data_IF_856584888022
#
_entry.id   IF_856584888022
#
_cell.length_a   1.000
_cell.length_b   1.000
_cell.length_c   1.000
_cell.angle_alpha   90.00
_cell.angle_beta   90.00
_cell.angle_gamma   90.00
#
_symmetry.space_group_name_H-M   'P 1'
#
loop_
_entity.id
_entity.type
_entity.pdbx_description
1 polymer ?
#
# COMPACT_ATOMS: atom_id res chain seq x y z
N UNK A 1 -1.64 3.12 8.69
CA UNK A 1 -1.83 1.96 9.12
C UNK A 1 -2.79 0.83 7.94
N UNK A 2 -3.87 1.59 7.38
CA UNK A 2 -4.77 1.14 6.32
C UNK A 2 -4.06 0.68 4.90
N UNK A 3 -3.18 1.77 4.38
CA UNK A 3 -2.56 1.35 3.51
C UNK A 3 -1.44 -0.04 3.50
N UNK A 4 -1.14 0.25 4.90
CA UNK A 4 0.18 -0.84 5.24
C UNK A 4 -0.43 -2.21 5.20
N UNK A 5 -1.50 -2.27 5.82
CA UNK A 5 -2.35 -3.70 5.91
C UNK A 5 -2.97 -3.83 4.79
N UNK A 6 -3.40 -3.23 3.85
CA UNK A 6 -3.90 -3.37 2.62
C UNK A 6 -2.67 -4.04 1.43
N UNK A 7 -1.52 -3.55 1.96
CA UNK A 7 -0.43 -4.12 1.32
C UNK A 7 -0.04 -5.71 1.65
N UNK A 8 0.21 -5.36 3.07
CA UNK A 8 0.06 -7.11 3.63
C UNK A 8 -0.94 -8.22 3.05
N UNK A 9 -2.15 -7.78 2.63
CA UNK A 9 -3.06 -8.71 2.62
C UNK A 9 -2.63 -8.72 0.86
N UNK A 10 -2.60 -7.69 0.06
CA UNK A 10 -2.13 -8.39 -0.92
C UNK A 10 -0.79 -8.83 -1.36
N UNK A 11 0.45 -8.98 -0.88
CA UNK A 11 1.34 -9.67 -0.63
C UNK A 11 1.24 -11.45 0.08
N UNK A 12 0.41 -11.71 0.68
CA UNK A 12 -0.38 -12.95 1.14
C UNK A 12 -1.01 -13.33 0.20
N UNK A 13 -2.10 -12.53 -0.53
CA UNK A 13 -2.66 -12.69 -2.07
C UNK A 13 -1.74 -13.01 -2.69
N UNK A 14 -0.77 -12.40 -3.15
CA UNK A 14 0.41 -12.92 -4.13
C UNK A 14 0.92 -14.55 -4.44
N UNK A 15 1.18 -14.85 -2.75
CA UNK A 15 1.99 -15.89 -2.01
C UNK A 15 0.69 -17.12 -2.29
N UNK A 16 -0.23 -16.98 -1.84
CA UNK A 16 -1.50 -18.32 -2.19
C UNK A 16 -1.37 -18.05 -3.62
N UNK A 17 -1.71 -17.63 -4.71
CA UNK A 17 -1.02 -17.49 -6.33
C UNK A 17 0.31 -18.18 -6.74
N UNK A 18 1.07 -17.67 -6.16
CA UNK A 18 2.78 -18.00 -6.91
C UNK A 18 3.50 -19.27 -5.83
N UNK A 19 3.05 -19.32 -4.90
CA UNK A 19 4.09 -20.20 -3.74
C UNK A 19 5.20 -19.47 -3.69
N UNK A 20 5.78 -17.99 -3.81
CA UNK A 20 6.87 -17.58 -3.69
C UNK A 20 6.23 -15.93 -3.27
N UNK A 21 6.94 -15.82 -1.72
CA UNK A 21 6.20 -14.76 -1.03
C UNK A 21 8.08 -13.63 -0.64
N UNK A 22 9.14 -14.20 -1.00
CA UNK A 22 10.10 -13.33 -0.30
C UNK A 22 10.02 -12.23 -1.52
N UNK A 23 9.87 -12.43 -2.71
CA UNK A 23 10.31 -11.29 -3.84
C UNK A 23 9.41 -10.07 -3.21
N UNK A 24 8.13 -10.74 -3.21
CA UNK A 24 7.23 -9.86 -3.06
C UNK A 24 7.42 -9.06 -1.26
N UNK A 25 7.84 -9.32 -0.71
CA UNK A 25 8.08 -8.65 0.69
C UNK A 25 9.44 -8.00 0.64
N UNK A 26 10.45 -8.45 0.26
CA UNK A 26 11.40 -7.23 -0.55
C UNK A 26 11.65 -6.12 -0.97
N UNK A 27 10.49 -6.26 -2.06
CA UNK A 27 10.18 -5.30 -2.83
C UNK A 27 9.30 -4.03 -2.01
N UNK A 28 8.29 -4.78 -0.87
CA UNK A 28 7.61 -3.58 0.13
C UNK A 28 8.80 -3.05 1.09
N UNK A 29 10.23 -3.47 1.29
CA UNK A 29 10.69 -3.40 2.20
C UNK A 29 11.43 -2.05 1.72
N UNK A 30 11.70 -2.33 0.27
CA UNK A 30 12.83 -1.26 -0.48
C UNK A 30 11.48 0.04 -0.58
N UNK A 31 9.96 -0.33 -1.14
CA UNK A 31 9.86 0.61 -1.15
C UNK A 31 9.25 1.63 0.45
N UNK A 32 9.03 1.11 1.25
CA UNK A 32 9.09 1.61 2.76
C UNK A 32 10.20 2.47 2.98
N UNK A 33 11.19 1.74 2.82
CA UNK A 33 12.43 2.36 2.33
C UNK A 33 12.61 3.87 2.30
N UNK A 34 12.05 4.21 0.97
CA UNK A 34 11.69 5.72 0.44
C UNK A 34 10.62 6.64 1.44
N UNK A 35 10.02 5.96 2.13
CA UNK A 35 9.06 6.53 2.87
C UNK A 35 9.85 7.04 4.11
N UNK A 36 11.15 6.93 4.06
CA UNK A 36 12.20 7.70 5.34
C UNK A 36 12.28 9.09 5.34
N UNK A 37 12.04 9.17 3.53
CA UNK A 37 12.13 10.90 3.13
C UNK A 37 10.84 10.93 3.07
N UNK A 38 10.43 12.67 3.47
CA UNK A 38 9.38 13.16 3.25
C UNK A 38 8.90 13.26 1.63
N UNK A 39 7.73 12.67 1.69
CA UNK A 39 7.01 12.86 -0.08
C UNK A 39 7.58 13.80 -1.25
N UNK A 40 7.91 15.23 -0.30
CA UNK A 40 7.91 16.61 -0.78
C UNK A 40 9.32 16.72 -1.59
N UNK A 41 10.34 15.87 -1.11
CA UNK A 41 11.67 16.07 -2.30
C UNK A 41 11.56 15.28 -3.06
N UNK A 42 10.58 14.36 -3.49
CA UNK A 42 10.39 13.64 -4.74
C UNK A 42 10.25 14.61 -5.95
N UNK A 43 10.99 14.45 -7.22
CA UNK A 43 10.43 15.47 -8.15
C UNK A 43 9.52 14.23 -9.09
N UNK A 44 8.29 15.16 -9.47
CA UNK A 44 7.78 14.17 -10.74
C UNK A 44 8.28 13.21 -11.91
N UNK A 45 8.53 12.43 -12.42
CA UNK A 45 7.27 11.72 -12.11
C UNK A 45 7.08 10.74 -10.74
N UNK A 46 8.06 10.89 -10.34
CA UNK A 46 8.57 9.85 -8.98
C UNK A 46 7.50 9.90 -7.66
N UNK A 47 7.31 11.20 -7.90
CA UNK A 47 6.19 11.81 -6.59
C UNK A 47 4.65 11.26 -6.87
N UNK A 48 4.62 11.48 -8.09
CA UNK A 48 3.06 11.20 -8.48
C UNK A 48 2.97 9.73 -8.04
N UNK A 49 3.81 8.52 -8.53
CA UNK A 49 3.75 7.37 -7.91
C UNK A 49 4.06 6.87 -7.36
N UNK A 50 4.55 7.13 -6.19
CA UNK A 50 4.78 6.82 -4.48
C UNK A 50 3.44 6.99 -3.84
N UNK A 51 2.92 8.55 -4.42
CA UNK A 51 1.78 8.96 -3.24
C UNK A 51 0.06 8.05 -4.39
N UNK A 52 0.39 8.10 -5.56
CA UNK A 52 -1.26 7.68 -6.08
C UNK A 52 -1.15 6.23 -6.20
N UNK A 53 -0.27 5.59 -6.92
CA UNK A 53 -0.21 4.61 -7.60
C UNK A 53 0.16 3.21 -6.34
N UNK A 54 1.21 3.45 -5.35
CA UNK A 54 1.61 2.48 -4.53
C UNK A 54 1.60 3.26 -2.92
N UNK A 55 0.32 4.26 -2.52
CA UNK A 55 0.47 5.23 -1.76
C UNK A 55 1.51 4.96 -0.58
N UNK A 56 2.30 4.42 -0.79
CA UNK A 56 3.52 4.51 0.46
C UNK A 56 4.14 5.95 1.05
N UNK A 57 3.90 7.12 0.04
CA UNK A 57 4.23 8.46 0.57
C UNK A 57 3.51 8.90 1.30
N UNK A 58 1.93 8.44 1.12
CA UNK A 58 0.76 9.04 2.22
C UNK A 58 1.01 7.85 3.37
N UNK A 59 0.97 6.46 3.29
CA UNK A 59 1.45 6.16 4.62
C UNK A 59 2.67 6.35 5.73
N UNK A 60 3.54 7.19 5.32
CA UNK A 60 4.79 7.62 6.15
C UNK A 60 4.99 8.91 6.05
N UNK A 61 4.29 10.03 5.29
CA UNK A 61 4.20 11.20 5.49
C UNK A 61 3.41 12.07 5.50
N UNK A 62 2.21 11.84 5.60
CA UNK A 62 0.73 11.81 5.94
C UNK A 62 0.37 12.29 7.47
N UNK A 63 0.66 10.89 8.29
CA UNK A 63 0.28 11.20 9.47
C UNK A 63 1.31 12.29 10.44
N UNK A 64 2.74 12.57 9.94
CA UNK A 64 3.51 12.97 10.26
C UNK A 64 2.94 14.72 10.18
N UNK A 65 2.20 14.79 8.44
CA UNK A 65 2.11 16.39 8.27
C UNK A 65 0.15 16.76 9.07
N UNK A 66 -0.08 15.55 9.72
CA UNK A 66 -1.77 15.79 9.89
C UNK A 66 -1.14 16.25 11.62
N UNK A 67 -0.03 15.60 11.83
CA UNK A 67 -0.09 16.03 13.40
C UNK A 67 0.99 17.52 13.50
N UNK A 68 1.13 17.68 12.70
CA UNK A 68 1.88 19.43 12.67
C UNK A 68 0.75 20.31 12.00
N UNK A 69 -0.27 19.70 11.43
CA UNK A 69 -1.16 20.93 11.17
C UNK A 69 -1.32 21.04 9.89
N UNK A 70 -0.54 20.51 9.02
CA UNK A 70 -0.10 20.79 7.92
C UNK A 70 -1.11 19.94 6.97
N UNK A 71 -1.78 19.57 7.14
CA UNK A 71 -2.87 18.58 5.87
C UNK A 71 -3.99 19.37 6.05
N UNK A 72 -4.29 19.92 5.11
CA UNK A 72 -5.24 20.93 3.91
C UNK A 72 -6.74 19.88 4.06
N UNK A 73 -8.31 20.24 4.57
CA UNK A 73 -9.17 19.33 4.22
C UNK A 73 -9.08 18.55 2.97
N UNK A 74 -8.78 18.77 1.55
CA UNK A 74 -9.06 18.30 0.36
C UNK A 74 -7.86 16.98 0.47
N UNK A 75 -6.44 17.53 0.97
CA UNK A 75 -6.00 16.39 0.79
C UNK A 75 -6.17 14.99 2.35
N UNK A 76 -6.76 15.64 3.16
CA UNK A 76 -7.28 14.50 4.03
C UNK A 76 -8.36 13.63 3.38
N UNK A 77 -9.32 14.36 2.78
CA UNK A 77 -10.03 12.94 1.94
C UNK A 77 -9.34 12.55 0.91
N UNK A 78 -8.09 13.01 0.21
CA UNK A 78 -7.91 12.31 -1.27
C UNK A 78 -7.27 11.27 0.08
N UNK A 79 -6.24 11.23 0.70
CA UNK A 79 -5.80 9.92 1.69
C UNK A 79 -6.55 8.90 2.16
N UNK A 80 -7.91 9.49 3.15
CA UNK A 80 -8.68 9.25 3.29
C UNK A 80 -9.10 7.83 2.07
N UNK A 81 -9.47 8.27 1.17
CA UNK A 81 -10.57 7.51 -0.10
C UNK A 81 -9.41 6.76 -0.47
N UNK A 82 -7.90 7.02 -0.74
CA UNK A 82 -6.97 6.48 -1.43
C UNK A 82 -6.52 5.34 -0.43
N UNK A 83 -6.52 5.09 1.03
CA UNK A 83 -6.79 4.54 2.16
C UNK A 83 -7.51 3.78 1.90
N UNK A 84 -8.49 3.43 1.69
CA UNK A 84 -10.06 3.09 1.56
C UNK A 84 -10.07 1.92 0.69
N UNK A 85 -9.65 2.91 -0.61
CA UNK A 85 -9.50 1.91 -2.04
C UNK A 85 -8.68 0.98 -2.38
N UNK A 86 -7.50 1.09 -1.64
CA UNK A 86 -6.22 0.51 -1.40
C UNK A 86 -6.71 -1.09 -0.19
N UNK A 87 -7.59 -0.61 0.77
CA UNK A 87 -7.91 -1.86 1.37
C UNK A 87 -9.20 -2.52 0.72
N UNK A 88 -10.03 -2.65 0.09
CA UNK A 88 -11.51 -2.53 -0.53
C UNK A 88 -10.83 -3.71 -2.28
N UNK A 89 -9.21 -2.49 -2.72
CA UNK A 89 -8.63 -3.61 -3.62
C UNK A 89 -8.12 -4.86 -3.33
N UNK A 90 -7.37 -4.77 -1.81
CA UNK A 90 -6.89 -5.79 -1.16
C UNK A 90 -7.23 -6.81 -0.97
N UNK A 91 -8.43 -6.85 -0.42
CA UNK A 91 -9.73 -7.68 0.10
C UNK A 91 -10.34 -8.10 -1.40
N UNK A 92 -10.59 -7.93 -2.60
CA UNK A 92 -11.09 -8.18 -3.50
C UNK A 92 -10.03 -9.27 -4.15
N UNK A 93 -8.64 -8.61 -4.21
CA UNK A 93 -7.77 -9.47 -4.76
C UNK A 93 -7.68 -10.92 -3.86
N UNK A 94 -7.35 -10.43 -2.45
CA UNK A 94 -7.68 -11.75 -1.35
C UNK A 94 -8.81 -12.73 -1.54
N UNK A 95 -9.64 -12.30 -2.40
CA UNK A 95 -11.11 -13.12 -2.16
C UNK A 95 -10.59 -14.13 -3.61
N UNK A 96 -10.08 -13.15 -5.16
CA UNK A 96 -9.73 -13.49 -5.69
C UNK A 96 -8.43 -15.05 -5.71
N UNK A 97 -7.51 -14.67 -5.09
CA UNK A 97 -6.16 -15.63 -4.61
C UNK A 97 -6.52 -16.81 -3.83
N UNK A 98 -7.89 -16.81 -3.12
CA UNK A 98 -8.43 -18.23 -2.35
C UNK A 98 -9.01 -19.34 -3.66
N UNK A 99 -9.49 -18.33 -4.22
CA UNK A 99 -10.39 -19.62 -5.60
C UNK A 99 -8.65 -19.99 -6.47
N UNK A 100 -7.89 -19.84 -6.42
CA UNK A 100 -6.69 -20.45 -7.02
C UNK A 100 -5.65 -21.16 -5.92
N UNK A 101 -6.29 -20.96 -4.74
CA UNK A 101 -5.64 -22.26 -3.79
C UNK A 101 -6.13 -23.52 -3.93
N UNK A 102 -5.11 -24.02 -4.61
CA UNK A 102 -5.80 -25.59 -4.38
C UNK A 102 -4.98 -26.32 -4.06
N UNK A 103 -5.58 -26.36 -2.71
CA UNK A 103 -4.98 -28.19 -1.80
C UNK A 103 -5.73 -27.69 -0.80
N UNK A 104 -6.83 -28.52 0.00
CA UNK A 104 -6.50 -29.87 0.01
C UNK A 104 -7.70 -30.80 0.22
N UNK A 105 -8.43 -31.29 -0.90
CA UNK A 105 -9.59 -32.15 -0.30
C UNK A 105 -9.33 -33.11 -0.77
N UNK A 106 -9.00 -34.22 -0.09
CA UNK A 106 -8.92 -35.44 -0.30
C UNK A 106 -9.57 -36.19 -1.35
#
# INVERSE_FOLDING_TARGET
>A
FLIGVAFHIFVAAIGVITTEIDHTIMIYRDLSSLGRVPVDIYREPLRFIITFIIPVGIMMSFPAKAFFGLLTWPTFFITLSLGVLSFVLSLSFWRYSLRKYTSASS
#
